data_IF_106570529910
#
_entry.id   IF_106570529910
#
_cell.length_a   1.000
_cell.length_b   1.000
_cell.length_c   1.000
_cell.angle_alpha   90.00
_cell.angle_beta   90.00
_cell.angle_gamma   90.00
#
_symmetry.space_group_name_H-M   'P 1'
#
loop_
_entity.id
_entity.type
_entity.pdbx_description
1 polymer ?
#
# COMPACT_ATOMS: atom_id res chain seq x y z
N UNK A 1 24.82 -25.32 78.30
CA UNK A 1 24.76 -23.61 78.39
C UNK A 1 24.74 -23.84 76.51
N UNK A 2 24.12 -24.13 75.78
CA UNK A 2 24.54 -23.75 74.12
C UNK A 2 23.32 -22.37 73.74
N UNK A 3 23.83 -21.74 72.95
CA UNK A 3 23.57 -20.27 72.86
C UNK A 3 22.42 -20.87 71.75
N UNK A 4 21.56 -19.66 71.21
CA UNK A 4 20.34 -19.50 70.07
C UNK A 4 21.10 -18.87 69.77
N UNK A 5 20.85 -19.07 68.17
CA UNK A 5 20.92 -18.06 66.82
C UNK A 5 19.94 -18.33 66.08
N UNK A 6 19.29 -17.31 66.31
CA UNK A 6 18.08 -16.60 65.44
C UNK A 6 17.79 -16.67 64.23
N UNK A 7 16.88 -17.10 64.00
CA UNK A 7 16.86 -17.30 62.43
C UNK A 7 16.22 -15.80 62.07
N UNK A 8 17.17 -15.34 60.51
CA UNK A 8 17.61 -14.43 60.43
C UNK A 8 17.67 -14.83 58.68
N UNK A 9 16.86 -15.03 57.99
CA UNK A 9 16.38 -15.42 56.83
C UNK A 9 15.21 -15.47 55.66
N UNK A 10 13.92 -15.08 56.36
CA UNK A 10 12.65 -15.55 55.12
C UNK A 10 12.18 -14.35 55.29
N UNK A 11 12.58 -12.71 54.96
CA UNK A 11 12.12 -11.97 54.36
C UNK A 11 12.61 -11.23 52.79
N UNK A 12 13.47 -11.84 52.34
CA UNK A 12 14.21 -11.22 51.11
C UNK A 12 13.86 -12.32 49.96
N UNK A 13 12.99 -13.43 50.01
CA UNK A 13 12.32 -13.92 49.14
C UNK A 13 11.25 -13.40 48.44
N UNK A 14 9.88 -12.48 49.46
CA UNK A 14 9.34 -12.07 48.74
C UNK A 14 9.48 -10.65 47.58
N UNK A 15 10.15 -10.43 47.95
CA UNK A 15 10.90 -8.98 47.24
C UNK A 15 11.40 -9.40 45.65
N UNK A 16 12.11 -10.69 46.14
CA UNK A 16 12.94 -10.70 44.66
C UNK A 16 11.94 -11.60 43.68
N UNK A 17 10.69 -12.21 43.84
CA UNK A 17 9.49 -13.38 43.24
C UNK A 17 8.72 -11.77 43.13
N UNK A 18 9.00 -10.86 43.31
CA UNK A 18 7.48 -9.65 43.04
C UNK A 18 8.49 -8.80 41.93
N UNK A 19 9.57 -8.00 42.15
CA UNK A 19 10.35 -7.67 40.96
C UNK A 19 10.88 -8.66 40.09
N UNK A 20 11.26 -10.06 39.76
CA UNK A 20 10.57 -10.68 38.86
C UNK A 20 9.57 -10.95 38.14
N UNK A 21 8.50 -11.05 38.56
CA UNK A 21 6.75 -10.75 37.94
C UNK A 21 6.88 -9.41 37.55
N UNK A 22 7.32 -8.38 37.94
CA UNK A 22 7.51 -7.01 37.35
C UNK A 22 7.96 -6.68 36.37
N UNK A 23 9.21 -7.40 36.26
CA UNK A 23 9.84 -7.50 34.89
C UNK A 23 9.57 -8.37 33.90
N UNK A 24 9.04 -9.71 34.21
CA UNK A 24 8.42 -10.60 33.24
C UNK A 24 7.38 -9.68 32.20
N UNK A 25 6.42 -9.10 33.53
CA UNK A 25 5.08 -8.47 33.26
C UNK A 25 5.46 -7.17 32.08
N UNK A 26 6.42 -6.44 32.55
CA UNK A 26 7.65 -5.46 31.55
C UNK A 26 7.77 -5.45 30.56
N UNK A 27 8.43 -6.95 30.21
CA UNK A 27 9.01 -7.57 28.99
C UNK A 27 8.06 -7.93 28.60
N UNK A 28 7.02 -8.44 28.78
CA UNK A 28 5.34 -9.15 28.04
C UNK A 28 4.40 -8.20 27.02
N UNK A 29 4.68 -6.75 28.15
CA UNK A 29 3.31 -6.09 27.87
C UNK A 29 4.56 -5.14 26.49
N UNK A 30 5.85 -5.03 26.56
CA UNK A 30 6.91 -3.98 25.93
C UNK A 30 6.40 -4.95 24.30
N UNK A 31 6.61 -6.58 24.53
CA UNK A 31 6.11 -7.72 23.31
C UNK A 31 5.09 -7.22 22.82
N UNK A 32 3.91 -7.20 23.19
CA UNK A 32 2.60 -6.81 22.93
C UNK A 32 2.47 -5.88 22.41
N UNK A 33 3.18 -4.61 22.60
CA UNK A 33 3.49 -2.84 22.36
C UNK A 33 3.88 -3.04 20.91
N UNK A 34 5.35 -3.86 20.79
CA UNK A 34 6.39 -3.73 19.53
C UNK A 34 5.29 -4.61 18.38
N UNK A 35 4.26 -5.91 18.86
CA UNK A 35 4.17 -6.37 18.17
C UNK A 35 2.13 -5.70 17.59
N UNK A 36 2.05 -4.62 18.15
CA UNK A 36 0.64 -3.48 17.92
C UNK A 36 1.97 -2.68 16.78
N UNK A 37 2.39 -2.30 17.03
CA UNK A 37 3.34 -0.93 16.68
C UNK A 37 3.66 -1.58 14.74
N UNK A 38 4.10 -3.32 14.62
CA UNK A 38 4.40 -3.77 13.66
C UNK A 38 3.33 -4.15 12.67
N UNK A 39 2.51 -4.17 13.63
CA UNK A 39 0.76 -4.75 13.06
C UNK A 39 0.53 -3.27 12.15
N UNK A 40 0.54 -2.32 13.44
CA UNK A 40 -0.32 -0.84 12.37
C UNK A 40 0.60 0.07 11.50
N UNK A 41 2.25 -0.69 11.26
CA UNK A 41 3.29 0.01 10.24
C UNK A 41 3.45 1.42 10.39
N UNK A 42 3.65 1.64 11.86
CA UNK A 42 3.49 2.59 12.74
C UNK A 42 5.27 3.05 13.23
N UNK A 43 5.63 4.21 12.68
CA UNK A 43 6.76 4.27 13.60
C UNK A 43 6.62 4.76 15.27
N UNK A 44 7.50 4.90 15.95
CA UNK A 44 7.41 4.92 17.20
C UNK A 44 6.92 6.65 17.80
N UNK A 45 7.51 7.90 17.07
CA UNK A 45 6.22 8.71 17.20
C UNK A 45 5.19 8.82 16.68
N UNK A 46 4.42 8.01 15.86
CA UNK A 46 3.08 7.83 15.02
C UNK A 46 2.14 7.34 16.14
N UNK A 47 3.28 6.00 16.21
CA UNK A 47 2.28 5.08 17.75
C UNK A 47 1.72 5.69 18.46
N UNK A 48 2.56 6.29 19.18
CA UNK A 48 2.07 7.16 20.37
C UNK A 48 1.38 7.97 19.96
N UNK A 49 1.48 9.06 18.97
CA UNK A 49 0.28 9.96 18.73
C UNK A 49 -1.27 9.55 18.48
N UNK A 50 -1.23 8.09 17.36
CA UNK A 50 -2.22 7.65 17.80
C UNK A 50 -2.96 6.85 18.71
N UNK A 51 -1.87 6.71 19.83
CA UNK A 51 -2.43 5.77 21.49
C UNK A 51 -3.39 7.56 22.01
N UNK A 52 -2.67 8.33 21.59
CA UNK A 52 -3.02 9.69 22.40
C UNK A 52 -4.27 10.66 21.64
N UNK A 53 -4.56 9.98 20.37
CA UNK A 53 -5.38 10.49 19.60
C UNK A 53 -7.07 9.43 20.31
N UNK A 54 -6.56 8.59 20.48
CA UNK A 54 -7.54 7.55 20.58
C UNK A 54 -8.41 7.92 22.65
N UNK A 55 -6.87 8.28 23.26
CA UNK A 55 -6.78 8.32 24.55
C UNK A 55 -7.89 9.75 24.52
N UNK A 56 -8.00 10.69 23.58
CA UNK A 56 -7.90 12.28 24.10
C UNK A 56 -9.27 11.73 23.38
N UNK A 57 -10.02 11.14 22.03
CA UNK A 57 -11.38 10.67 21.92
C UNK A 57 -12.08 9.86 22.41
N UNK A 58 -11.89 9.32 23.05
CA UNK A 58 -12.35 8.31 24.10
C UNK A 58 -12.57 9.35 25.30
N UNK A 59 -12.11 10.25 26.17
CA UNK A 59 -12.43 11.02 26.32
C UNK A 59 -13.46 11.99 26.29
N UNK A 60 -13.07 12.63 25.42
CA UNK A 60 -13.77 13.48 24.59
C UNK A 60 -15.31 12.70 24.41
N UNK A 61 -15.47 11.73 23.91
CA UNK A 61 -16.69 11.12 23.75
C UNK A 61 -17.64 10.63 25.15
N UNK A 62 -16.91 10.14 26.39
CA UNK A 62 -17.70 9.89 27.21
C UNK A 62 -17.82 11.24 28.12
N UNK A 63 -17.33 12.42 27.82
CA UNK A 63 -18.08 13.59 28.14
C UNK A 63 -19.29 14.07 27.59
N UNK A 64 -18.86 13.85 26.44
CA UNK A 64 -20.07 14.20 25.14
C UNK A 64 -21.45 13.49 25.33
N UNK A 65 -21.40 12.05 25.50
CA UNK A 65 -22.28 11.35 25.84
C UNK A 65 -22.92 11.77 27.11
N UNK A 66 -22.03 11.84 28.06
CA UNK A 66 -22.54 11.93 29.67
C UNK A 66 -23.69 13.16 29.32
N UNK A 67 -23.38 14.38 28.20
CA UNK A 67 -23.54 15.62 28.73
C UNK A 67 -25.23 15.68 27.74
N UNK A 68 -25.46 14.67 26.29
CA UNK A 68 -25.82 14.59 25.99
C UNK A 68 -27.57 13.66 26.27
N UNK A 69 -26.76 13.23 26.77
CA UNK A 69 -27.96 11.82 27.68
C UNK A 69 -28.16 12.73 28.59
N UNK A 70 -27.98 13.86 29.99
CA UNK A 70 -28.52 14.43 30.67
C UNK A 70 -29.78 15.78 30.14
N UNK A 71 -29.37 15.57 28.74
CA UNK A 71 -30.87 16.39 28.12
C UNK A 71 -31.58 15.58 28.13
N UNK A 72 -31.80 14.75 28.10
CA UNK A 72 -32.98 13.52 27.30
C UNK A 72 -33.49 12.85 28.84
N UNK A 73 -32.36 12.11 29.52
CA UNK A 73 -32.64 11.71 31.21
C UNK A 73 -32.02 12.91 31.95
N UNK A 74 -33.44 13.63 32.85
CA UNK A 74 -33.18 14.39 33.68
C UNK A 74 -32.38 13.22 34.93
N UNK A 75 -32.25 12.73 35.72
CA UNK A 75 -31.61 11.78 36.14
C UNK A 75 -30.75 10.34 35.83
N UNK A 76 -29.86 10.18 36.75
CA UNK A 76 -29.39 8.89 36.01
C UNK A 76 -29.89 7.98 36.44
N UNK A 77 -30.80 7.36 35.95
CA UNK A 77 -31.90 6.09 36.40
C UNK A 77 -31.17 5.17 35.58
N UNK A 78 -31.70 3.66 35.71
CA UNK A 78 -31.46 2.48 34.85
C UNK A 78 -31.16 2.82 33.45
N UNK A 79 -32.32 3.11 33.06
CA UNK A 79 -32.40 3.15 31.14
C UNK A 79 -31.36 4.40 31.31
N UNK A 80 -30.53 4.99 31.80
CA UNK A 80 -29.37 5.88 31.65
C UNK A 80 -28.06 5.20 31.21
N UNK A 81 -28.15 4.22 32.07
CA UNK A 81 -26.93 3.07 32.03
C UNK A 81 -27.28 2.23 30.88
N UNK A 82 -28.43 1.46 30.81
CA UNK A 82 -28.30 1.00 29.32
C UNK A 82 -28.25 1.52 28.04
N UNK A 83 -28.48 2.81 28.12
CA UNK A 83 -28.07 3.41 26.91
C UNK A 83 -26.94 3.86 26.82
N UNK A 84 -26.75 4.19 27.85
CA UNK A 84 -24.90 4.97 27.59
C UNK A 84 -23.93 4.42 26.81
N UNK A 85 -23.77 3.01 26.94
CA UNK A 85 -22.64 2.40 26.50
C UNK A 85 -23.08 2.26 24.18
N UNK A 86 -24.21 1.73 24.48
CA UNK A 86 -24.70 2.25 22.90
C UNK A 86 -24.93 3.05 22.22
N UNK A 87 -24.83 4.56 22.78
CA UNK A 87 -24.27 5.91 22.57
C UNK A 87 -23.11 6.41 22.41
N UNK A 88 -22.18 5.62 23.38
CA UNK A 88 -20.68 5.95 23.55
C UNK A 88 -20.24 4.99 22.29
N UNK A 89 -20.65 4.01 21.90
CA UNK A 89 -20.04 3.76 20.93
C UNK A 89 -20.51 3.91 19.55
N UNK A 90 -21.80 4.55 19.78
CA UNK A 90 -21.96 5.74 17.91
C UNK A 90 -20.96 6.95 18.15
N UNK A 91 -20.62 7.40 18.91
CA UNK A 91 -20.41 8.67 18.99
C UNK A 91 -18.85 8.48 18.78
N UNK A 92 -18.20 7.35 19.77
CA UNK A 92 -16.88 7.44 19.63
C UNK A 92 -16.00 7.46 18.39
N UNK A 93 -16.82 6.98 16.96
CA UNK A 93 -15.87 7.41 15.92
C UNK A 93 -15.47 8.77 15.30
N UNK A 94 -16.60 9.12 15.79
CA UNK A 94 -16.91 10.98 15.28
C UNK A 94 -15.64 11.69 16.19
N UNK A 95 -15.75 11.52 17.59
CA UNK A 95 -14.33 12.28 18.48
C UNK A 95 -13.16 11.67 17.77
N UNK A 96 -13.04 10.37 17.64
CA UNK A 96 -11.90 9.81 17.06
C UNK A 96 -11.55 11.12 16.48
N UNK A 97 -12.30 10.84 15.14
CA UNK A 97 -11.89 11.62 13.97
C UNK A 97 -11.63 13.21 13.97
N UNK A 98 -12.95 13.53 14.75
CA UNK A 98 -12.08 15.22 15.32
C UNK A 98 -10.98 15.29 15.86
N UNK A 99 -10.56 14.41 16.80
CA UNK A 99 -9.46 14.55 17.11
C UNK A 99 -8.04 14.14 16.43
N UNK A 100 -7.92 13.45 15.90
CA UNK A 100 -7.32 13.49 14.82
C UNK A 100 -6.91 14.27 13.58
N UNK A 101 -7.55 15.22 13.57
CA UNK A 101 -7.61 16.19 12.69
C UNK A 101 -6.74 17.24 13.32
N UNK A 102 -6.51 17.84 14.81
CA UNK A 102 -5.55 18.08 15.19
C UNK A 102 -4.41 17.41 15.79
N UNK A 103 -4.14 15.84 15.93
CA UNK A 103 -2.97 15.15 15.85
C UNK A 103 -2.27 15.00 14.29
N UNK A 104 -2.91 15.30 13.28
CA UNK A 104 -2.31 15.16 11.94
C UNK A 104 -2.72 14.03 11.85
N UNK A 105 -3.55 12.80 12.45
CA UNK A 105 -3.28 11.53 12.19
C UNK A 105 -5.00 11.17 11.70
N UNK A 106 -5.28 12.10 10.58
CA UNK A 106 -6.36 12.14 10.30
C UNK A 106 -6.83 11.05 9.32
N UNK A 107 -5.70 10.75 8.18
CA UNK A 107 -5.77 9.76 7.18
C UNK A 107 -5.62 8.82 7.77
N UNK A 108 -5.02 8.21 9.16
CA UNK A 108 -5.12 6.50 9.62
C UNK A 108 -6.52 6.69 10.08
N UNK A 109 -7.18 7.19 11.08
CA UNK A 109 -8.43 7.30 11.59
C UNK A 109 -9.30 6.89 10.66
N UNK A 110 -9.05 7.47 9.40
CA UNK A 110 -10.11 7.35 8.19
C UNK A 110 -10.31 5.73 7.70
N UNK A 111 -8.93 5.71 7.55
CA UNK A 111 -8.87 4.23 6.94
C UNK A 111 -8.95 2.87 8.00
N UNK A 112 -8.54 3.17 8.78
CA UNK A 112 -9.25 2.23 10.11
C UNK A 112 -10.72 2.51 10.50
N UNK A 113 -11.19 3.57 10.33
CA UNK A 113 -12.62 3.41 10.87
C UNK A 113 -13.45 2.97 9.62
N UNK A 114 -13.44 2.90 8.23
CA UNK A 114 -13.28 2.02 6.83
C UNK A 114 -13.80 0.64 6.76
N UNK A 115 -12.66 0.34 7.19
CA UNK A 115 -12.50 -1.05 7.78
C UNK A 115 -13.20 -1.82 8.56
N UNK A 116 -13.29 -0.90 10.19
CA UNK A 116 -14.33 -1.48 10.86
C UNK A 116 -15.55 -1.29 10.68
N UNK A 117 -16.28 -0.18 9.70
CA UNK A 117 -17.56 -0.03 9.11
C UNK A 117 -17.82 -1.32 8.26
N UNK A 118 -16.61 -1.34 7.24
CA UNK A 118 -17.04 -2.74 6.34
C UNK A 118 -17.10 -4.12 7.30
N UNK A 119 -16.90 -3.88 8.31
CA UNK A 119 -17.02 -5.28 8.97
C UNK A 119 -18.27 -5.53 9.65
N UNK A 120 -18.47 -4.39 10.31
CA UNK A 120 -19.89 -4.24 10.92
C UNK A 120 -21.35 -4.15 10.19
N UNK A 121 -21.21 -3.89 9.19
CA UNK A 121 -22.34 -3.21 8.13
C UNK A 121 -22.51 -4.86 7.55
N UNK A 122 -21.69 -5.95 7.60
CA UNK A 122 -22.12 -7.40 7.23
C UNK A 122 -22.50 -7.51 5.87
N UNK A 123 -21.60 -7.00 4.58
CA UNK A 123 -21.91 -7.87 3.37
C UNK A 123 -22.27 -9.53 3.47
N UNK A 124 -23.21 -9.82 4.09
CA UNK A 124 -24.00 -10.82 4.00
C UNK A 124 -24.29 -11.34 2.71
N UNK A 125 -23.73 -12.03 1.69
CA UNK A 125 -24.25 -12.23 0.63
C UNK A 125 -24.94 -13.64 0.81
N UNK A 126 -26.51 -13.56 0.32
CA UNK A 126 -27.41 -14.27 -0.24
C UNK A 126 -28.73 -13.86 -0.67
N UNK A 127 -29.23 -14.56 -1.63
CA UNK A 127 -30.52 -14.61 -1.92
C UNK A 127 -30.52 -14.63 -3.34
N UNK A 128 -30.74 -15.09 -4.23
CA UNK A 128 -31.39 -15.54 -5.77
C UNK A 128 -33.04 -15.02 -5.55
N UNK A 129 -33.19 -14.09 -6.71
CA UNK A 129 -34.34 -14.03 -7.09
C UNK A 129 -34.71 -13.24 -8.02
N UNK A 130 -34.94 -14.48 -9.23
CA UNK A 130 -35.09 -13.89 -11.01
C UNK A 130 -36.54 -13.25 -10.97
N UNK A 131 -36.30 -11.78 -11.55
CA UNK A 131 -37.21 -11.28 -12.25
C UNK A 131 -36.81 -10.91 -13.39
N UNK A 132 -37.73 -11.55 -14.78
CA UNK A 132 -37.54 -10.78 -16.05
C UNK A 132 -37.26 -9.86 -16.82
N UNK A 133 -37.00 -9.47 -18.03
CA UNK A 133 -35.90 -8.15 -18.84
C UNK A 133 -36.91 -7.07 -19.08
N UNK A 134 -37.16 -5.89 -18.49
CA UNK A 134 -37.30 -4.66 -19.09
C UNK A 134 -35.93 -4.23 -20.08
N UNK A 135 -35.96 -4.40 -21.25
CA UNK A 135 -35.17 -3.29 -22.28
C UNK A 135 -35.11 -2.36 -22.07
N UNK A 136 -33.98 -1.43 -21.87
CA UNK A 136 -34.18 -0.63 -22.21
C UNK A 136 -32.69 -0.60 -22.34
N UNK A 137 -31.70 0.09 -23.08
CA UNK A 137 -30.50 0.12 -23.74
C UNK A 137 -29.42 0.93 -23.02
N UNK A 138 -29.22 0.77 -21.62
CA UNK A 138 -28.06 0.66 -21.06
C UNK A 138 -26.78 -0.09 -21.65
N UNK A 139 -25.73 0.02 -22.20
CA UNK A 139 -24.64 0.04 -22.02
C UNK A 139 -23.87 -0.50 -21.17
N UNK A 140 -23.63 -1.83 -21.13
CA UNK A 140 -23.12 -2.44 -19.80
C UNK A 140 -21.76 -1.79 -19.08
N UNK A 141 -21.87 -1.02 -18.65
CA UNK A 141 -20.27 -0.39 -17.82
C UNK A 141 -19.58 -1.50 -17.27
N UNK A 142 -19.27 -2.18 -17.51
CA UNK A 142 -17.69 -2.73 -17.28
C UNK A 142 -17.08 -2.65 -15.98
N UNK A 143 -16.92 -3.12 -14.75
CA UNK A 143 -16.68 -2.91 -13.36
C UNK A 143 -15.28 -1.71 -13.82
N UNK A 144 -14.77 -1.15 -13.28
CA UNK A 144 -13.25 -0.43 -13.42
C UNK A 144 -11.87 -1.43 -13.45
N UNK A 145 -11.33 -0.97 -13.92
CA UNK A 145 -9.87 -2.55 -13.40
C UNK A 145 -9.27 -1.60 -12.84
N UNK A 146 -8.39 -1.63 -11.92
CA UNK A 146 -7.59 -1.02 -11.11
C UNK A 146 -6.02 -1.59 -10.93
N UNK A 147 -5.02 -0.34 -11.70
CA UNK A 147 -3.53 -0.83 -11.85
C UNK A 147 -3.17 -0.44 -10.56
N UNK A 148 -1.83 -0.97 -10.70
CA UNK A 148 -0.40 -0.29 -9.75
C UNK A 148 0.67 -0.26 -10.18
N UNK A 149 1.18 0.85 -10.44
CA UNK A 149 2.35 1.19 -10.95
C UNK A 149 3.11 1.04 -9.97
N UNK A 150 4.41 0.00 -10.35
CA UNK A 150 5.70 -0.18 -9.40
C UNK A 150 6.58 1.02 -10.02
N UNK A 151 7.54 1.73 -9.60
CA UNK A 151 9.09 2.92 -9.88
C UNK A 151 9.47 3.03 -9.02
N UNK A 152 10.85 2.88 -9.07
CA UNK A 152 12.02 3.18 -8.05
C UNK A 152 12.83 4.80 -8.20
N UNK A 153 12.18 5.63 -9.42
CA UNK A 153 12.82 6.59 -9.69
C UNK A 153 11.56 7.39 -9.83
N UNK A 154 12.25 8.60 -11.20
CA UNK A 154 11.88 10.15 -11.11
C UNK A 154 9.77 9.41 -11.75
N UNK A 155 9.87 8.55 -12.07
CA UNK A 155 8.52 8.86 -12.49
C UNK A 155 7.43 9.16 -13.67
N UNK A 156 8.35 8.92 -14.51
CA UNK A 156 8.09 9.95 -15.94
C UNK A 156 7.04 9.09 -16.89
N UNK A 157 7.20 7.41 -16.89
CA UNK A 157 6.08 6.36 -17.57
C UNK A 157 4.87 6.60 -16.25
N UNK A 158 5.04 6.65 -15.55
CA UNK A 158 4.03 6.58 -14.27
C UNK A 158 2.88 7.93 -14.49
N UNK A 159 3.94 8.79 -14.69
CA UNK A 159 3.25 10.46 -15.02
C UNK A 159 2.24 10.35 -16.16
N UNK A 160 2.84 9.73 -17.24
CA UNK A 160 2.60 9.60 -18.88
C UNK A 160 1.09 8.57 -18.51
N UNK A 161 1.17 7.36 -18.12
CA UNK A 161 0.16 6.01 -17.98
C UNK A 161 -1.23 7.14 -17.39
N UNK A 162 -0.80 7.63 -16.17
CA UNK A 162 -2.06 8.53 -15.27
C UNK A 162 -2.60 9.30 -16.46
N UNK A 163 -1.87 10.15 -16.61
CA UNK A 163 -2.40 11.65 -17.50
C UNK A 163 -3.29 10.68 -18.68
N UNK A 164 -2.69 9.53 -19.56
CA UNK A 164 -3.54 9.12 -20.65
C UNK A 164 -4.50 8.52 -20.25
N UNK A 165 -4.84 7.70 -19.18
CA UNK A 165 -5.94 6.89 -18.79
C UNK A 165 -7.25 8.23 -17.62
N UNK A 166 -6.61 9.34 -17.51
CA UNK A 166 -7.40 10.57 -16.96
C UNK A 166 -7.79 11.13 -17.55
N UNK A 167 -7.69 11.48 -18.85
CA UNK A 167 -7.76 12.34 -20.30
C UNK A 167 -9.02 11.32 -21.30
N UNK A 168 -8.79 10.24 -21.05
CA UNK A 168 -9.77 9.29 -21.74
C UNK A 168 -11.15 8.85 -21.21
N UNK A 169 -10.85 8.80 -20.13
CA UNK A 169 -12.31 8.26 -19.43
C UNK A 169 -12.35 6.58 -19.69
N UNK A 170 -11.67 6.44 -19.39
CA UNK A 170 -11.63 4.58 -19.98
C UNK A 170 -11.89 4.09 -18.29
N UNK A 171 -12.33 2.53 -18.61
CA UNK A 171 -12.52 2.30 -17.35
C UNK A 171 -11.15 1.51 -16.33
N UNK A 172 -10.26 1.59 -17.19
CA UNK A 172 -8.78 1.51 -16.39
C UNK A 172 -8.37 2.61 -15.27
N UNK A 173 -8.42 2.06 -14.19
CA UNK A 173 -7.79 3.41 -13.21
C UNK A 173 -6.34 3.05 -12.58
N UNK A 174 -5.55 4.11 -12.35
CA UNK A 174 -4.01 3.87 -11.87
C UNK A 174 -4.48 4.22 -10.29
N UNK A 175 -5.07 3.16 -9.46
CA UNK A 175 -5.30 3.02 -7.98
C UNK A 175 -4.28 2.96 -6.89
N UNK A 176 -2.89 2.79 -7.44
CA UNK A 176 -2.12 2.52 -6.54
C UNK A 176 -0.88 2.73 -7.21
N UNK A 177 0.05 3.53 -6.56
CA UNK A 177 1.91 3.64 -6.77
C UNK A 177 2.69 2.67 -5.56
N UNK A 178 3.06 2.07 -5.87
CA UNK A 178 4.39 1.17 -5.49
C UNK A 178 5.90 1.33 -5.79
N UNK A 179 6.28 1.83 -4.33
CA UNK A 179 7.90 2.54 -4.57
C UNK A 179 8.68 1.58 -3.50
N UNK A 180 10.03 1.43 -4.15
CA UNK A 180 10.70 0.24 -2.95
C UNK A 180 11.75 1.85 -2.65
N UNK A 181 11.97 3.17 -3.04
CA UNK A 181 13.23 4.06 -2.94
C UNK A 181 12.48 5.32 -2.11
N UNK A 182 12.89 5.50 -1.16
CA UNK A 182 12.19 6.56 0.00
C UNK A 182 12.49 7.95 -0.91
N UNK A 183 11.55 9.16 -1.04
CA UNK A 183 11.74 10.27 -1.75
C UNK A 183 12.00 10.46 -3.52
N UNK A 184 11.41 9.35 -3.91
CA UNK A 184 11.39 9.01 -5.07
C UNK A 184 10.58 9.76 -6.23
N UNK A 185 10.72 10.48 -7.47
CA UNK A 185 10.13 11.73 -7.79
C UNK A 185 8.36 11.15 -7.86
N UNK A 186 8.47 9.66 -8.15
CA UNK A 186 7.13 9.24 -8.13
C UNK A 186 5.90 9.10 -7.29
N UNK A 187 6.47 9.42 -6.28
CA UNK A 187 5.91 9.81 -4.75
C UNK A 187 5.16 11.40 -4.67
N UNK A 188 6.06 11.79 -5.68
CA UNK A 188 5.33 13.40 -5.27
C UNK A 188 4.49 13.36 -6.66
N UNK A 189 4.36 12.59 -8.05
CA UNK A 189 3.36 12.35 -8.65
C UNK A 189 2.03 11.77 -8.13
N UNK A 190 2.36 11.26 -7.40
CA UNK A 190 1.33 9.92 -6.51
C UNK A 190 1.15 11.06 -5.56
N UNK A 191 1.19 11.81 -4.52
CA UNK A 191 0.90 13.07 -4.23
C UNK A 191 -0.36 14.18 -4.93
N UNK A 192 0.61 14.80 -6.42
CA UNK A 192 -0.29 15.77 -6.75
C UNK A 192 -1.63 15.21 -7.16
N UNK A 193 -1.56 13.79 -7.42
CA UNK A 193 -2.83 13.03 -8.58
C UNK A 193 -3.43 12.37 -7.46
N UNK A 194 -3.35 12.69 -6.15
CA UNK A 194 -4.37 12.31 -4.71
C UNK A 194 -4.54 10.64 -5.28
N UNK A 195 -3.50 9.86 -5.59
CA UNK A 195 -3.11 8.45 -6.08
C UNK A 195 -2.38 7.70 -4.69
N UNK A 196 -3.38 6.71 -3.87
CA UNK A 196 -2.68 6.20 -2.84
C UNK A 196 -1.12 5.30 -3.19
N UNK A 197 -0.52 5.89 -2.21
CA UNK A 197 1.39 4.87 -2.42
C UNK A 197 1.33 4.36 -1.48
N UNK A 198 2.24 2.84 -1.93
CA UNK A 198 2.65 2.40 -0.88
C UNK A 198 4.07 1.88 -0.97
N UNK A 199 4.57 2.22 0.25
CA UNK A 199 6.58 2.22 0.11
C UNK A 199 6.66 0.78 0.92
N UNK A 200 7.39 -0.12 -0.05
CA UNK A 200 7.59 -1.43 0.22
C UNK A 200 9.27 -1.55 0.62
N UNK A 201 9.57 -2.63 1.80
CA UNK A 201 10.82 -2.56 1.80
C UNK A 201 11.53 -4.02 1.10
N UNK A 202 12.78 -4.60 1.48
CA UNK A 202 13.19 -5.45 0.83
C UNK A 202 12.66 -7.17 1.07
N UNK A 203 12.73 -6.63 2.38
CA UNK A 203 12.47 -8.09 3.45
C UNK A 203 11.12 -8.64 3.38
N UNK A 204 10.29 -7.74 3.73
CA UNK A 204 9.05 -7.81 3.50
C UNK A 204 8.46 -8.44 1.64
N UNK A 205 8.88 -7.54 0.79
CA UNK A 205 8.71 -8.13 -0.24
C UNK A 205 9.17 -8.90 -1.04
N UNK A 206 10.65 -9.48 -0.61
CA UNK A 206 11.05 -11.01 -1.59
C UNK A 206 10.12 -12.31 -0.12
N UNK A 207 9.68 -11.65 0.67
CA UNK A 207 8.87 -13.01 1.61
C UNK A 207 7.31 -13.06 1.15
N UNK A 208 6.86 -12.04 0.91
CA UNK A 208 5.03 -11.84 0.70
C UNK A 208 4.94 -11.10 -0.44
N UNK A 209 5.68 -10.56 -1.44
CA UNK A 209 5.79 -10.13 -1.96
C UNK A 209 4.46 -9.01 -2.18
N UNK A 210 4.00 -8.73 -0.97
CA UNK A 210 2.93 -7.76 -0.49
C UNK A 210 1.55 -7.77 -1.26
N UNK A 211 1.42 -9.35 -1.36
CA UNK A 211 0.32 -9.63 -2.16
C UNK A 211 -1.61 -8.97 -1.60
N UNK A 212 -1.10 -9.58 -0.23
CA UNK A 212 -2.07 -9.16 0.19
C UNK A 212 -2.71 -8.04 0.67
N UNK A 213 -1.82 -7.09 0.35
CA UNK A 213 -1.81 -5.81 0.04
C UNK A 213 -2.06 -4.59 -1.05
N UNK A 214 -1.98 -5.54 -2.02
CA UNK A 214 -2.36 -5.25 -3.32
C UNK A 214 -3.78 -5.59 -3.62
N UNK A 215 -4.32 -7.18 -3.07
CA UNK A 215 -5.68 -7.74 -3.15
C UNK A 215 -6.30 -6.88 -2.13
N UNK A 216 -6.22 -6.25 -1.14
CA UNK A 216 -6.63 -5.41 -0.60
C UNK A 216 -6.84 -4.06 -0.95
N UNK A 217 -6.32 -3.69 -1.94
CA UNK A 217 -6.40 -2.67 -2.56
C UNK A 217 -7.43 -2.63 -3.80
N UNK A 218 -7.54 -3.77 -3.75
CA UNK A 218 -8.30 -4.34 -5.36
C UNK A 218 -7.93 -4.06 -6.48
N UNK A 219 -6.28 -4.68 -6.35
CA UNK A 219 -5.19 -4.36 -7.51
C UNK A 219 -5.70 -5.45 -8.83
N UNK A 220 -6.25 -5.62 -9.74
CA UNK A 220 -6.20 -6.19 -11.13
C UNK A 220 -5.05 -6.76 -11.98
N UNK A 221 -4.47 -5.56 -11.90
CA UNK A 221 -3.11 -5.71 -12.95
C UNK A 221 -1.77 -4.76 -12.52
N UNK A 222 -0.64 -5.39 -12.89
CA UNK A 222 0.68 -4.27 -12.45
C UNK A 222 1.23 -3.98 -13.45
N UNK A 223 1.51 -2.63 -13.48
CA UNK A 223 2.84 -2.39 -14.51
C UNK A 223 4.47 -1.81 -13.77
N UNK A 224 5.02 -2.27 -14.60
CA UNK A 224 6.40 -2.16 -13.84
C UNK A 224 6.56 -0.75 -14.65
N UNK A 225 6.93 0.67 -14.31
CA UNK A 225 7.21 1.37 -14.90
C UNK A 225 8.84 2.17 -14.74
N UNK A 226 9.90 1.28 -14.80
CA UNK A 226 11.63 1.79 -14.11
C UNK A 226 11.40 0.96 -12.52
N UNK A 227 11.08 0.23 -12.61
CA UNK A 227 11.23 -0.88 -11.35
C UNK A 227 11.92 -1.60 -11.41
N UNK A 228 13.31 -1.34 -9.92
CA UNK A 228 14.65 -2.00 -10.11
C UNK A 228 14.86 -3.47 -9.42
N UNK A 229 13.71 -3.87 -8.46
CA UNK A 229 13.68 -5.14 -8.07
C UNK A 229 13.66 -6.33 -8.70
N UNK A 230 13.55 -7.54 -8.49
CA UNK A 230 13.23 -8.58 -9.27
C UNK A 230 12.03 -8.99 -8.28
N UNK A 231 10.68 -9.09 -9.51
CA UNK A 231 9.47 -10.11 -8.65
C UNK A 231 10.18 -11.12 -7.78
N UNK A 232 9.19 -11.33 -6.44
CA UNK A 232 9.43 -12.62 -6.32
C UNK A 232 8.40 -13.31 -6.52
N UNK A 233 8.48 -14.98 -6.54
CA UNK A 233 7.70 -15.54 -7.04
C UNK A 233 6.13 -15.59 -6.89
N UNK A 234 6.18 -15.58 -5.41
CA UNK A 234 4.39 -15.48 -4.96
C UNK A 234 3.88 -14.25 -5.20
N UNK A 235 4.68 -13.17 -6.07
CA UNK A 235 3.90 -12.07 -6.38
C UNK A 235 3.37 -12.40 -7.77
N UNK A 236 3.98 -13.20 -8.82
CA UNK A 236 3.65 -13.61 -10.13
C UNK A 236 3.54 -14.47 -10.04
N UNK A 237 3.17 -15.34 -9.06
CA UNK A 237 1.80 -16.58 -9.16
C UNK A 237 0.79 -15.84 -8.77
N UNK A 238 0.79 -14.96 -7.97
CA UNK A 238 -0.79 -13.95 -7.40
C UNK A 238 -1.53 -13.33 -8.88
N UNK A 239 -0.72 -12.75 -9.41
CA UNK A 239 -1.17 -12.21 -10.73
C UNK A 239 -0.75 -13.10 -12.07
N UNK A 240 -1.29 -14.38 -12.13
CA UNK A 240 -1.03 -14.79 -13.41
C UNK A 240 -1.18 -14.02 -14.99
N UNK A 241 -0.14 -13.14 -15.39
CA UNK A 241 -0.74 -13.07 -16.91
C UNK A 241 -1.45 -11.69 -16.71
N UNK A 242 -1.31 -11.02 -15.31
CA UNK A 242 -1.58 -9.88 -14.88
C UNK A 242 -0.61 -8.72 -14.63
N UNK A 243 0.86 -8.90 -15.09
CA UNK A 243 1.81 -8.17 -14.91
C UNK A 243 2.81 -7.67 -15.75
N UNK A 244 2.79 -6.52 -16.55
CA UNK A 244 4.13 -6.44 -17.33
C UNK A 244 4.83 -5.40 -17.22
N UNK A 245 5.90 -5.33 -17.81
CA UNK A 245 7.09 -4.51 -17.61
C UNK A 245 7.53 -3.74 -19.11
N UNK A 246 8.10 -2.65 -18.81
CA UNK A 246 8.84 -2.00 -20.13
C UNK A 246 10.02 -2.36 -20.03
N UNK A 247 11.21 -2.45 -20.58
CA UNK A 247 12.19 -2.53 -21.15
C UNK A 247 12.80 -1.67 -22.08
N UNK A 248 14.18 -0.94 -21.49
CA UNK A 248 14.23 0.28 -22.77
C UNK A 248 15.77 -0.37 -23.67
N UNK A 249 15.25 -1.75 -24.16
CA UNK A 249 16.22 -2.26 -25.30
C UNK A 249 15.41 -3.07 -25.98
N UNK A 250 15.56 -3.64 -26.97
CA UNK A 250 15.17 -4.34 -28.00
C UNK A 250 15.43 -5.64 -27.49
N UNK A 251 14.51 -6.39 -26.51
CA UNK A 251 14.90 -7.70 -26.02
C UNK A 251 14.74 -8.69 -27.19
N UNK A 252 15.69 -10.41 -26.56
CA UNK A 252 16.31 -10.27 -25.76
C UNK A 252 17.64 -9.80 -25.91
N UNK A 253 18.42 -8.82 -26.54
CA UNK A 253 19.51 -7.77 -26.75
C UNK A 253 19.35 -7.07 -25.36
N UNK A 254 20.61 -7.13 -24.28
CA UNK A 254 20.16 -5.82 -23.16
C UNK A 254 19.64 -6.16 -22.13
N UNK A 255 19.07 -7.22 -22.14
CA UNK A 255 18.19 -7.82 -20.68
C UNK A 255 18.51 -8.75 -19.79
N UNK A 256 18.21 -9.14 -18.72
CA UNK A 256 18.43 -9.75 -17.68
C UNK A 256 19.53 -8.83 -16.48
N UNK A 257 19.94 -9.86 -15.61
CA UNK A 257 20.60 -9.14 -14.14
C UNK A 257 21.57 -8.40 -14.35
N UNK A 258 21.37 -6.98 -14.19
CA UNK A 258 21.84 -6.21 -14.29
C UNK A 258 21.67 -5.20 -15.31
N UNK A 259 21.08 -5.49 -16.28
CA UNK A 259 20.41 -4.57 -17.26
C UNK A 259 19.60 -3.51 -16.75
N UNK A 260 19.60 -2.20 -16.33
CA UNK A 260 18.68 -1.47 -16.33
C UNK A 260 19.39 -0.44 -16.01
N UNK A 261 18.31 1.14 -16.45
CA UNK A 261 18.89 2.44 -16.57
C UNK A 261 19.43 2.92 -17.63
N UNK A 262 20.59 4.06 -17.00
CA UNK A 262 21.42 4.28 -17.71
C UNK A 262 22.71 3.05 -18.37
N UNK A 263 22.28 2.03 -17.49
CA UNK A 263 23.69 0.77 -18.04
C UNK A 263 22.98 0.00 -19.47
N UNK A 264 21.85 0.17 -19.77
CA UNK A 264 21.39 -0.38 -21.03
C UNK A 264 21.59 0.36 -22.10
N UNK A 265 21.81 1.85 -21.85
CA UNK A 265 21.96 2.73 -23.14
C UNK A 265 23.74 2.66 -23.50
N UNK A 266 24.52 2.73 -22.66
CA UNK A 266 26.18 2.57 -22.56
C UNK A 266 26.19 1.06 -23.28
N UNK A 267 25.97 0.01 -22.68
CA UNK A 267 25.79 -1.28 -23.05
C UNK A 267 25.23 -1.14 -25.03
N UNK A 268 24.89 -0.59 -25.27
CA UNK A 268 24.29 -0.24 -26.66
C UNK A 268 25.27 0.36 -27.21
N UNK A 269 25.26 1.24 -26.99
CA UNK A 269 26.43 2.14 -27.83
C UNK A 269 27.73 1.51 -27.78
N UNK A 270 28.07 1.46 -26.62
CA UNK A 270 29.88 0.27 -26.59
C UNK A 270 29.74 -0.62 -27.88
N UNK A 271 28.67 -1.25 -28.02
CA UNK A 271 28.71 -2.38 -28.83
C UNK A 271 28.10 -2.11 -30.25
N UNK A 272 28.20 -0.71 -30.50
CA UNK A 272 28.48 -0.23 -31.80
C UNK A 272 26.60 -0.37 -32.26
N UNK A 273 25.89 -0.91 -31.80
CA UNK A 273 24.06 -0.66 -32.52
C UNK A 273 23.94 -0.08 -33.16
N UNK A 274 22.89 -0.23 -34.44
CA UNK A 274 22.80 0.56 -35.42
C UNK A 274 21.15 1.11 -34.96
N UNK A 275 20.26 -0.15 -34.17
CA UNK A 275 19.49 0.31 -33.86
C UNK A 275 19.06 0.06 -32.32
N UNK A 276 18.37 0.76 -31.30
CA UNK A 276 17.68 0.23 -30.42
C UNK A 276 15.94 0.61 -30.57
N UNK A 277 15.74 0.47 -29.17
CA UNK A 277 14.06 0.77 -28.90
C UNK A 277 13.86 0.31 -27.30
N UNK A 278 12.13 0.07 -27.56
CA UNK A 278 11.64 -0.53 -25.73
C UNK A 278 10.95 -1.87 -26.39
N UNK A 279 10.99 -2.54 -25.23
CA UNK A 279 10.28 -4.08 -25.11
C UNK A 279 9.25 -3.48 -24.49
N UNK A 280 7.78 -4.10 -24.13
CA UNK A 280 7.10 -4.63 -23.46
C UNK A 280 6.54 -6.11 -23.53
N UNK A 281 6.75 -6.35 -22.49
CA UNK A 281 6.54 -7.74 -22.11
C UNK A 281 5.74 -8.25 -21.38
N UNK A 282 5.42 -9.51 -20.94
CA UNK A 282 4.91 -10.09 -19.63
C UNK A 282 5.98 -10.68 -19.19
N UNK A 283 5.55 -10.29 -17.44
CA UNK A 283 6.63 -10.86 -16.62
C UNK A 283 6.21 -12.17 -15.99
N UNK A 284 7.42 -12.91 -16.19
CA UNK A 284 7.70 -13.85 -15.71
C UNK A 284 8.05 -14.21 -14.21
N UNK A 285 8.99 -15.28 -13.69
CA UNK A 285 10.17 -15.45 -12.19
C UNK A 285 11.25 -15.33 -13.26
N UNK A 286 11.90 -14.88 -14.35
CA UNK A 286 13.05 -14.77 -14.95
C UNK A 286 13.39 -12.97 -15.14
N UNK A 287 14.20 -12.76 -15.39
CA UNK A 287 14.56 -11.13 -15.41
C UNK A 287 14.19 -11.21 -17.09
N UNK A 288 13.53 -10.47 -17.62
CA UNK A 288 13.14 -10.01 -18.90
C UNK A 288 12.86 -10.88 -19.87
N UNK A 289 12.73 -12.23 -19.62
CA UNK A 289 12.00 -13.49 -20.29
C UNK A 289 11.02 -13.75 -20.64
N UNK A 290 9.91 -12.78 -20.13
CA UNK A 290 8.18 -13.26 -20.34
C UNK A 290 7.64 -12.68 -22.34
N UNK A 291 7.24 -13.08 -22.53
CA UNK A 291 6.86 -13.34 -23.58
C UNK A 291 6.91 -11.50 -24.47
N UNK A 292 7.01 -11.24 -25.53
CA UNK A 292 7.02 -9.96 -25.57
C UNK A 292 6.01 -9.96 -26.18
N UNK A 293 4.98 -8.31 -25.89
CA UNK A 293 3.80 -7.50 -26.30
C UNK A 293 3.88 -7.16 -27.32
N UNK A 294 5.10 -6.08 -27.41
CA UNK A 294 5.01 -5.15 -28.29
C UNK A 294 6.84 -4.85 -28.30
N UNK A 295 7.36 -4.20 -29.59
CA UNK A 295 8.54 -3.40 -29.32
C UNK A 295 8.36 -2.09 -30.27
N UNK A 296 9.10 -1.23 -29.98
CA UNK A 296 9.62 -0.08 -30.94
C UNK A 296 10.67 0.19 -31.31
N UNK A 297 11.34 0.50 -32.25
CA UNK A 297 12.52 0.81 -32.63
C UNK A 297 12.76 1.93 -33.02
N UNK A 298 13.85 2.99 -32.55
CA UNK A 298 14.48 4.21 -32.83
C UNK A 298 16.42 3.30 -33.55
N UNK A 299 16.30 4.68 -35.00
CA UNK A 299 17.95 4.16 -35.36
C UNK A 299 18.88 5.05 -34.08
N UNK A 300 20.47 4.67 -34.10
CA UNK A 300 21.62 4.95 -33.20
C UNK A 300 22.56 5.77 -34.57
N UNK A 301 22.90 6.96 -34.33
CA UNK A 301 23.24 7.51 -35.19
C UNK A 301 24.66 7.75 -34.92
N UNK A 302 25.80 7.86 -35.28
CA UNK A 302 26.99 8.46 -35.23
C UNK A 302 27.75 8.73 -34.44
N UNK A 303 27.06 10.04 -33.88
CA UNK A 303 27.09 11.17 -32.79
C UNK A 303 26.40 10.73 -31.31
N UNK A 304 25.72 9.79 -31.59
CA UNK A 304 24.90 9.18 -30.12
C UNK A 304 25.31 8.92 -28.99
N UNK A 305 25.09 9.53 -27.84
CA UNK A 305 25.86 9.14 -26.75
C UNK A 305 24.66 8.26 -26.02
N UNK A 306 24.66 7.52 -25.07
CA UNK A 306 24.09 6.97 -23.89
C UNK A 306 23.10 7.99 -23.31
N UNK A 307 23.39 8.69 -23.20
CA UNK A 307 22.15 10.01 -23.03
C UNK A 307 21.22 10.18 -23.95
N UNK A 308 21.50 11.03 -25.15
CA UNK A 308 20.74 11.23 -26.44
C UNK A 308 20.12 9.46 -26.35
N UNK A 309 20.59 8.56 -26.50
CA UNK A 309 20.25 7.16 -26.49
C UNK A 309 18.96 7.47 -26.13
N UNK A 310 19.01 7.33 -24.74
CA UNK A 310 18.37 7.49 -23.25
C UNK A 310 16.82 8.39 -23.91
N UNK A 311 17.01 9.47 -24.34
CA UNK A 311 15.89 10.59 -24.44
C UNK A 311 15.24 10.00 -25.70
N UNK A 312 15.65 9.36 -26.82
CA UNK A 312 15.11 8.55 -27.77
C UNK A 312 14.23 7.44 -27.07
N UNK A 313 14.60 6.60 -26.51
CA UNK A 313 13.71 5.84 -25.51
C UNK A 313 12.76 6.56 -24.66
N UNK A 314 13.36 6.94 -23.90
CA UNK A 314 11.85 7.97 -23.18
C UNK A 314 10.80 8.27 -23.73
N UNK A 315 10.87 9.39 -25.17
CA UNK A 315 10.41 9.41 -26.36
C UNK A 315 9.42 8.36 -26.58
N UNK A 316 9.75 7.09 -26.85
CA UNK A 316 9.42 5.83 -27.26
C UNK A 316 8.36 5.24 -26.08
N UNK A 317 9.11 5.32 -24.78
CA UNK A 317 8.33 4.40 -23.87
C UNK A 317 6.83 5.70 -23.51
N UNK A 318 6.95 7.18 -23.78
CA UNK A 318 5.73 8.02 -23.45
C UNK A 318 5.04 7.50 -24.64
N UNK A 319 5.47 7.40 -25.85
CA UNK A 319 4.55 7.16 -26.66
C UNK A 319 3.71 5.92 -26.83
N UNK A 320 4.30 4.58 -26.75
CA UNK A 320 3.61 3.43 -26.72
C UNK A 320 3.13 2.93 -25.37
N UNK A 321 3.96 3.02 -23.97
CA UNK A 321 3.58 2.00 -22.67
C UNK A 321 2.23 2.54 -22.49
N UNK A 322 1.59 3.66 -22.38
CA UNK A 322 0.17 3.51 -22.39
C UNK A 322 -1.27 3.06 -23.17
N UNK A 323 -0.82 3.49 -24.37
CA UNK A 323 -1.56 2.61 -25.45
C UNK A 323 -1.44 1.12 -25.12
N UNK A 324 -0.24 0.59 -25.09
CA UNK A 324 -0.10 -0.75 -25.15
C UNK A 324 -1.18 -1.36 -23.83
N UNK A 325 -0.86 -0.66 -22.92
CA UNK A 325 -1.63 -1.23 -21.57
C UNK A 325 -3.29 -0.78 -22.06
N UNK A 326 -3.86 -0.24 -22.81
CA UNK A 326 -5.34 0.08 -23.14
C UNK A 326 -5.83 -0.87 -23.85
N UNK A 327 -4.85 -1.10 -24.99
CA UNK A 327 -5.00 -2.51 -26.02
C UNK A 327 -5.18 -3.85 -25.53
N UNK A 328 -4.45 -4.02 -24.29
CA UNK A 328 -4.74 -5.05 -23.38
C UNK A 328 -5.71 -5.31 -22.34
N UNK A 329 -6.27 -4.24 -22.31
CA UNK A 329 -7.30 -3.84 -20.72
C UNK A 329 -8.51 -3.37 -21.53
N UNK A 330 -8.38 -3.08 -22.69
CA UNK A 330 -9.95 -2.35 -23.06
C UNK A 330 -10.15 -3.43 -23.84
#
# INVERSE_FOLDING_TARGET
MAPLRALKGEKDGCGASRRLKLRLSKKNSMKAIKRLQEKWKLGTGQFWLVILTFALGGSLSGRLCSFLLKLVFLEKNWAFWLVYPLFLTILWPFSVIFVSLFTGQFTFFKGYLSRVGSRLLGSGSAGDSVAAPSTSSATLSAAPIHIAIFASGAGSNARKIIEYFENKGLRIKVSLIVCNVPGAGVLEIAEEKGIPSLMINKSDFAANGYVESLKNAGIDFIVLAGFLWKLPEVLVRAYPKAIINIHPALLPKYGGKGMYGARVHEAVIAAGEKESGITIHWVNEDYDEGAIIFQAKCSIDATDTATSLANKIHALEHAHFAPTIEKLLG
#
